data_IF_057957360093
#
_entry.id   IF_057957360093
#
_cell.length_a   1.000
_cell.length_b   1.000
_cell.length_c   1.000
_cell.angle_alpha   90.00
_cell.angle_beta   90.00
_cell.angle_gamma   90.00
#
_symmetry.space_group_name_H-M   'P 1'
#
loop_
_entity.id
_entity.type
_entity.pdbx_description
1 polymer ?
#
# COMPACT_ATOMS: atom_id res chain seq x y z
N UNK A 1 7.95 37.41 -17.45
CA UNK A 1 8.92 37.73 -16.56
C UNK A 1 7.91 38.22 -15.35
N UNK A 2 6.92 39.06 -15.57
CA UNK A 2 5.71 39.89 -14.31
C UNK A 2 5.63 38.47 -13.39
N UNK A 3 5.10 37.19 -13.54
CA UNK A 3 4.37 36.33 -12.89
C UNK A 3 5.67 35.39 -11.92
N UNK A 4 7.03 35.75 -12.56
CA UNK A 4 8.01 35.22 -11.81
C UNK A 4 8.58 36.15 -10.82
N UNK A 5 8.27 37.53 -11.02
CA UNK A 5 8.51 38.29 -10.36
C UNK A 5 7.97 38.51 -8.84
N UNK A 6 6.14 38.25 -9.29
CA UNK A 6 5.40 38.31 -8.47
C UNK A 6 5.25 37.22 -7.56
N UNK A 7 5.78 35.40 -7.68
CA UNK A 7 6.23 34.42 -7.10
C UNK A 7 7.53 34.64 -6.21
N UNK A 8 8.48 35.00 -6.52
CA UNK A 8 9.49 35.52 -6.10
C UNK A 8 9.18 36.52 -4.70
N UNK A 9 8.35 37.80 -4.78
CA UNK A 9 8.20 38.51 -3.81
C UNK A 9 7.02 37.70 -2.59
N UNK A 10 6.17 36.74 -3.69
CA UNK A 10 5.38 36.26 -2.53
C UNK A 10 6.21 34.87 -1.74
N UNK A 11 7.37 33.97 -2.33
CA UNK A 11 8.10 33.70 -1.33
C UNK A 11 9.03 34.59 -0.50
N UNK A 12 9.59 35.51 -0.71
CA UNK A 12 9.84 36.36 0.01
C UNK A 12 9.17 36.67 1.29
N UNK A 13 7.87 37.29 1.19
CA UNK A 13 6.85 37.68 2.45
C UNK A 13 6.12 36.27 2.82
N UNK A 14 6.76 35.08 2.53
CA UNK A 14 6.41 33.57 3.19
C UNK A 14 7.65 33.64 4.34
N UNK A 15 8.69 33.51 3.32
CA UNK A 15 10.15 33.71 4.50
C UNK A 15 10.02 34.55 5.27
N UNK A 16 9.70 35.92 5.42
CA UNK A 16 9.53 37.15 6.05
C UNK A 16 8.65 37.00 7.50
N UNK A 17 7.35 36.18 7.22
CA UNK A 17 6.59 36.05 7.80
C UNK A 17 7.18 34.22 8.96
N UNK A 18 7.49 33.45 8.52
CA UNK A 18 8.44 32.37 9.01
C UNK A 18 9.13 33.28 9.94
N UNK A 19 10.36 34.11 9.54
CA UNK A 19 11.21 34.01 10.45
C UNK A 19 10.58 35.21 11.61
N UNK A 20 9.67 35.83 11.56
CA UNK A 20 8.75 36.21 12.66
C UNK A 20 8.54 35.41 13.39
N UNK A 21 7.44 34.38 12.98
CA UNK A 21 7.25 33.12 13.76
C UNK A 21 8.43 32.62 14.62
N UNK A 22 9.40 32.63 14.01
CA UNK A 22 10.19 31.77 14.91
C UNK A 22 10.70 32.61 15.73
N UNK A 23 10.92 34.22 15.72
CA UNK A 23 11.26 34.98 17.07
C UNK A 23 10.28 35.03 18.11
N UNK A 24 8.92 34.97 17.72
CA UNK A 24 8.34 34.80 18.48
C UNK A 24 7.93 33.65 19.15
N UNK A 25 8.17 32.30 18.76
CA UNK A 25 9.03 31.14 19.67
C UNK A 25 9.89 31.45 20.52
N UNK A 26 11.19 31.86 20.04
CA UNK A 26 12.25 31.86 20.41
C UNK A 26 11.71 33.05 22.05
N UNK A 27 11.13 34.38 21.63
CA UNK A 27 10.64 35.15 22.91
C UNK A 27 10.07 34.24 23.93
N UNK A 28 8.73 33.50 23.43
CA UNK A 28 8.18 32.33 24.07
C UNK A 28 8.53 31.43 24.75
N UNK A 29 9.92 31.08 24.46
CA UNK A 29 10.76 30.01 24.88
C UNK A 29 12.10 30.51 26.34
N UNK A 30 11.83 31.86 25.67
CA UNK A 30 13.17 32.49 26.46
C UNK A 30 12.39 32.86 27.76
N UNK A 31 10.58 33.59 27.74
CA UNK A 31 9.99 33.60 29.18
C UNK A 31 8.79 32.38 29.15
N UNK A 32 9.15 31.34 28.57
CA UNK A 32 8.47 30.08 29.78
C UNK A 32 9.57 29.81 30.59
N UNK A 33 11.08 30.80 30.65
CA UNK A 33 12.12 30.62 31.78
C UNK A 33 11.65 31.41 33.01
N UNK A 34 11.05 32.87 32.93
CA UNK A 34 10.95 33.27 33.65
C UNK A 34 8.97 33.22 34.40
N UNK A 35 8.78 32.64 34.19
CA UNK A 35 7.32 32.09 34.89
C UNK A 35 6.98 30.58 34.96
N UNK A 36 7.67 30.32 36.00
CA UNK A 36 7.39 28.98 36.80
C UNK A 36 8.17 27.57 35.46
N UNK A 37 9.24 27.39 35.90
CA UNK A 37 10.00 26.18 35.14
C UNK A 37 9.33 25.26 35.37
N UNK A 38 8.57 24.30 34.29
CA UNK A 38 8.01 22.99 34.12
C UNK A 38 9.51 22.93 34.82
N UNK A 39 9.07 22.11 36.13
CA UNK A 39 9.82 21.07 37.08
C UNK A 39 10.63 19.98 36.40
N UNK A 40 10.99 20.01 35.05
CA UNK A 40 11.89 18.69 34.53
C UNK A 40 12.85 18.30 35.92
N UNK A 41 11.56 17.26 36.44
CA UNK A 41 12.10 16.71 37.73
C UNK A 41 13.84 16.27 38.02
N UNK A 42 14.41 16.51 38.23
CA UNK A 42 15.24 16.38 38.68
C UNK A 42 15.08 14.69 39.38
N UNK A 43 15.23 13.76 38.65
CA UNK A 43 15.14 12.47 39.31
C UNK A 43 16.40 12.03 39.48
N UNK A 44 16.64 12.75 41.08
CA UNK A 44 17.93 11.87 41.30
C UNK A 44 17.82 10.34 41.44
N UNK A 45 18.78 10.03 40.30
CA UNK A 45 18.97 8.74 40.38
C UNK A 45 19.36 8.24 41.48
N UNK A 46 18.87 7.56 42.65
CA UNK A 46 19.07 6.76 43.86
C UNK A 46 20.30 6.13 43.32
N UNK A 47 21.62 6.31 43.57
CA UNK A 47 23.36 5.52 43.04
C UNK A 47 22.96 4.64 44.71
N UNK A 48 22.75 3.06 43.87
CA UNK A 48 23.02 2.32 44.62
C UNK A 48 24.61 2.36 45.76
N UNK A 49 23.85 1.94 47.06
CA UNK A 49 24.77 1.91 47.73
C UNK A 49 26.20 0.79 47.61
N UNK A 50 27.27 0.85 47.88
CA UNK A 50 28.33 0.33 47.55
C UNK A 50 28.39 -1.12 48.00
N UNK A 51 28.36 -2.27 47.49
CA UNK A 51 28.36 -3.78 48.36
C UNK A 51 29.56 -3.72 49.02
N UNK A 52 29.44 -4.10 50.28
CA UNK A 52 31.03 -3.96 51.39
C UNK A 52 31.74 -4.89 51.46
N UNK A 53 30.99 -6.36 51.02
CA UNK A 53 31.47 -8.01 50.81
C UNK A 53 31.31 -9.04 51.93
N UNK A 54 30.29 -8.17 52.79
CA UNK A 54 29.51 -8.97 53.40
C UNK A 54 28.50 -10.15 53.15
N UNK A 55 29.13 -11.56 53.38
CA UNK A 55 28.56 -12.81 53.30
C UNK A 55 27.26 -12.90 54.11
N UNK A 56 26.36 -11.91 53.93
CA UNK A 56 24.74 -11.62 54.41
C UNK A 56 24.11 -12.06 53.16
N UNK A 57 23.11 -13.38 53.65
CA UNK A 57 22.02 -13.72 52.54
C UNK A 57 21.22 -12.12 51.79
N UNK A 58 21.11 -11.73 53.28
CA UNK A 58 19.73 -10.63 52.91
C UNK A 58 20.44 -9.14 52.36
N UNK A 59 21.84 -8.85 53.09
CA UNK A 59 22.49 -7.92 52.60
C UNK A 59 22.91 -7.77 51.00
N UNK A 60 23.04 -8.83 50.24
CA UNK A 60 23.61 -9.75 49.01
C UNK A 60 22.13 -9.16 48.38
N UNK A 61 20.85 -9.72 48.97
CA UNK A 61 19.43 -9.16 48.30
C UNK A 61 19.24 -8.09 48.05
N UNK A 62 19.16 -7.39 49.26
CA UNK A 62 19.00 -5.58 49.58
C UNK A 62 20.13 -5.00 48.43
N UNK A 63 21.07 -5.49 47.91
CA UNK A 63 22.03 -4.85 47.10
C UNK A 63 21.55 -5.25 45.71
N UNK A 64 21.20 -6.36 45.35
CA UNK A 64 20.59 -6.66 43.75
C UNK A 64 19.29 -6.10 43.78
N UNK A 65 18.66 -5.98 44.73
CA UNK A 65 16.93 -4.94 44.32
C UNK A 65 17.21 -3.37 44.08
N UNK A 66 18.40 -2.93 44.92
CA UNK A 66 18.58 -1.48 44.90
C UNK A 66 19.45 -1.17 43.28
N UNK A 67 19.89 -2.28 43.09
CA UNK A 67 20.85 -2.24 41.38
C UNK A 67 19.52 -2.25 40.89
N UNK A 68 18.66 -3.15 40.61
CA UNK A 68 17.41 -3.29 39.46
C UNK A 68 16.45 -2.20 39.33
N UNK A 69 16.34 -1.55 41.08
CA UNK A 69 15.65 -0.35 40.83
C UNK A 69 16.40 1.18 40.02
N UNK A 70 17.71 0.75 40.32
CA UNK A 70 18.51 1.63 39.88
C UNK A 70 18.65 1.44 37.92
N UNK A 71 18.76 0.63 37.81
CA UNK A 71 19.07 0.47 36.33
C UNK A 71 17.57 0.23 35.79
N UNK A 72 16.18 0.23 36.13
CA UNK A 72 15.06 0.82 35.61
C UNK A 72 14.84 2.14 35.62
N UNK A 73 15.38 2.95 36.67
CA UNK A 73 15.17 4.47 36.86
C UNK A 73 16.20 5.25 35.94
N UNK A 74 17.11 4.32 35.76
CA UNK A 74 18.39 4.91 34.68
C UNK A 74 17.96 4.98 33.32
N UNK A 75 17.20 3.72 32.93
CA UNK A 75 16.64 3.20 31.81
C UNK A 75 15.54 4.10 31.28
N UNK A 76 14.66 4.55 32.66
CA UNK A 76 13.58 5.21 32.33
C UNK A 76 14.01 7.17 32.11
N UNK A 77 14.74 7.30 32.56
CA UNK A 77 15.44 8.38 32.70
C UNK A 77 16.17 8.78 31.29
N UNK A 78 17.07 7.52 30.83
CA UNK A 78 17.42 7.43 29.55
C UNK A 78 16.36 7.99 28.01
N UNK A 79 15.60 7.08 28.48
CA UNK A 79 14.32 7.00 27.55
C UNK A 79 13.59 8.36 27.79
N UNK A 80 13.39 8.79 28.71
CA UNK A 80 12.60 10.69 29.07
C UNK A 80 13.40 11.32 28.06
N UNK A 81 14.75 11.47 28.48
CA UNK A 81 15.81 12.17 27.79
C UNK A 81 16.46 12.30 25.89
N UNK A 82 16.35 10.93 26.16
CA UNK A 82 17.12 10.32 24.63
C UNK A 82 15.83 10.04 23.51
N UNK A 83 14.63 9.61 24.25
CA UNK A 83 14.01 8.85 22.90
C UNK A 83 13.17 10.52 22.94
N UNK A 84 12.67 10.52 21.69
CA UNK A 84 11.03 11.46 20.84
C UNK A 84 9.92 11.06 21.56
N UNK A 85 8.71 11.78 22.17
CA UNK A 85 7.94 11.41 23.23
C UNK A 85 7.40 10.81 21.61
N UNK A 86 7.48 11.33 20.39
CA UNK A 86 6.69 10.95 19.42
C UNK A 86 7.05 9.71 18.60
N UNK A 87 8.10 9.14 19.14
CA UNK A 87 8.70 7.98 18.29
C UNK A 87 7.69 6.98 17.92
N UNK A 88 6.76 6.08 18.72
CA UNK A 88 5.23 5.17 18.52
C UNK A 88 4.52 5.60 18.24
N UNK A 89 3.75 7.17 18.31
CA UNK A 89 3.07 7.71 17.37
C UNK A 89 3.47 7.71 15.47
N UNK A 90 4.65 8.19 15.54
CA UNK A 90 5.54 8.31 13.77
C UNK A 90 5.38 6.98 13.40
N UNK A 91 5.77 6.08 14.40
CA UNK A 91 5.89 4.61 13.78
C UNK A 91 4.44 3.93 13.44
N UNK A 92 3.75 4.41 14.33
CA UNK A 92 2.01 3.85 14.28
C UNK A 92 1.41 4.72 12.92
N UNK A 93 1.56 6.00 13.06
CA UNK A 93 1.61 6.96 11.76
C UNK A 93 1.84 6.09 10.39
N UNK A 94 2.94 5.95 10.22
CA UNK A 94 4.07 5.16 8.97
C UNK A 94 3.50 3.89 8.98
N UNK A 95 2.87 3.05 9.89
CA UNK A 95 2.89 1.62 9.67
C UNK A 95 1.11 2.05 8.84
N UNK A 96 0.40 2.71 9.55
CA UNK A 96 -0.82 2.79 9.00
C UNK A 96 -0.83 3.27 7.15
N UNK A 97 -0.26 4.29 6.88
CA UNK A 97 0.05 4.81 5.68
C UNK A 97 0.78 3.70 4.96
N UNK A 98 1.85 2.59 5.70
CA UNK A 98 2.44 1.60 4.84
C UNK A 98 1.69 0.94 3.66
N UNK A 99 2.54 0.86 2.73
CA UNK A 99 2.14 0.64 1.57
C UNK A 99 3.01 -0.10 0.42
N UNK A 100 2.67 -1.77 -0.53
CA UNK A 100 4.00 -1.97 -1.02
C UNK A 100 3.96 -1.35 -2.30
N UNK A 101 4.79 -0.28 -2.40
CA UNK A 101 5.18 0.48 -3.47
C UNK A 101 6.44 -0.09 -4.57
N UNK A 102 7.37 -1.23 -3.78
CA UNK A 102 8.94 -1.85 -4.71
C UNK A 102 8.53 -3.08 -4.09
N UNK A 103 9.69 -4.16 -3.97
CA UNK A 103 9.42 -5.17 -4.30
C UNK A 103 8.73 -5.58 -2.63
N UNK A 104 8.51 -6.97 -2.70
CA UNK A 104 7.91 -7.49 -1.31
C UNK A 104 8.88 -7.13 -0.48
N UNK A 105 10.25 -7.60 -0.57
CA UNK A 105 11.43 -7.51 0.16
C UNK A 105 11.58 -6.26 1.16
N UNK A 106 11.51 -5.07 0.14
CA UNK A 106 11.20 -3.44 1.05
C UNK A 106 10.09 -3.58 1.80
N UNK A 107 8.96 -3.67 1.37
CA UNK A 107 7.83 -3.22 2.37
C UNK A 107 7.83 -4.38 3.52
N UNK A 108 8.23 -5.36 3.42
CA UNK A 108 8.68 -6.49 4.72
C UNK A 108 9.73 -6.03 5.70
N UNK A 109 11.06 -5.14 5.10
CA UNK A 109 11.80 -4.64 6.02
C UNK A 109 11.37 -3.06 6.53
N UNK A 110 10.48 -2.56 6.01
CA UNK A 110 10.02 -1.04 6.28
C UNK A 110 8.94 -1.79 7.52
N UNK A 111 8.24 -2.83 7.30
CA UNK A 111 6.71 -3.54 8.02
C UNK A 111 7.49 -3.95 9.17
N UNK A 112 8.68 -4.63 9.25
CA UNK A 112 9.27 -5.35 10.51
C UNK A 112 9.59 -4.22 11.38
N UNK A 113 10.65 -3.33 10.52
CA UNK A 113 11.24 -2.30 11.36
C UNK A 113 10.19 -1.17 12.22
N UNK A 114 8.78 -0.97 11.42
CA UNK A 114 8.05 -0.33 12.19
C UNK A 114 7.37 -1.43 13.43
N UNK A 115 7.09 -2.33 13.18
CA UNK A 115 6.75 -3.30 14.31
C UNK A 115 7.42 -3.47 15.84
N UNK A 116 9.01 -3.10 15.37
CA UNK A 116 10.00 -2.98 16.34
C UNK A 116 9.96 -1.90 17.34
N UNK A 117 9.43 -1.02 16.79
CA UNK A 117 9.44 0.55 17.35
C UNK A 117 7.84 0.33 17.87
N UNK A 118 7.18 -0.35 17.82
CA UNK A 118 5.91 -0.23 18.78
C UNK A 118 5.72 -1.68 19.38
N UNK A 119 5.82 -1.68 20.93
CA UNK A 119 5.91 -2.81 21.77
C UNK A 119 4.19 -2.93 22.26
N UNK A 120 3.43 -2.54 22.24
CA UNK A 120 1.92 -3.01 22.68
C UNK A 120 1.05 -3.12 21.09
N UNK A 121 1.83 -4.04 20.14
CA UNK A 121 0.86 -4.37 18.83
C UNK A 121 0.01 -5.86 18.85
N UNK A 122 -0.94 -5.86 19.12
CA UNK A 122 -1.66 -7.55 18.63
C UNK A 122 -1.05 -7.98 17.66
N UNK A 123 -1.32 -9.16 18.09
CA UNK A 123 -0.96 -10.36 16.83
C UNK A 123 -1.53 -10.66 15.47
N UNK A 124 -3.24 -9.59 16.09
CA UNK A 124 -4.52 -9.80 14.96
C UNK A 124 -3.66 -8.35 14.01
N UNK A 125 -4.01 -7.35 14.72
CA UNK A 125 -3.47 -5.86 14.14
C UNK A 125 -2.44 -5.87 13.27
N UNK A 126 -1.16 -6.71 13.67
CA UNK A 126 0.10 -6.62 12.72
C UNK A 126 -0.55 -7.54 11.61
N UNK A 127 -0.73 -8.61 11.58
CA UNK A 127 -1.44 -9.32 10.48
C UNK A 127 -2.36 -8.51 9.73
N UNK A 128 -3.70 -7.62 10.12
CA UNK A 128 -4.54 -6.80 9.54
C UNK A 128 -3.58 -5.59 8.81
N UNK A 129 -2.20 -4.88 8.99
CA UNK A 129 -2.11 -3.95 8.61
C UNK A 129 -0.60 -4.71 7.92
N UNK A 130 -0.45 -5.68 7.98
CA UNK A 130 0.45 -6.44 7.00
C UNK A 130 -0.48 -6.93 5.78
N UNK A 131 -1.09 -7.08 5.78
CA UNK A 131 -2.51 -8.21 4.20
C UNK A 131 -2.41 -6.87 3.74
N UNK A 132 -3.08 -5.80 4.58
CA UNK A 132 -3.66 -4.82 4.17
C UNK A 132 -2.73 -3.77 3.00
N UNK A 133 -1.51 -3.46 4.18
CA UNK A 133 -0.32 -3.13 3.17
C UNK A 133 0.19 -3.15 1.97
N UNK A 134 0.22 -4.84 1.82
CA UNK A 134 0.71 -5.52 0.70
C UNK A 134 -0.02 -4.90 -1.34
N UNK A 135 0.18 -5.22 -1.84
CA UNK A 135 -0.28 -5.05 -3.63
C UNK A 135 -1.36 -6.37 -3.43
N UNK A 136 -2.83 -5.60 -4.25
CA UNK A 136 -3.85 -6.36 -4.01
C UNK A 136 -3.66 -7.88 -4.57
N UNK A 137 -2.30 -8.21 -5.78
CA UNK A 137 -2.24 -9.54 -5.74
C UNK A 137 -2.04 -10.26 -4.96
N UNK A 138 -0.78 -9.97 -3.74
CA UNK A 138 -0.07 -10.26 -2.92
C UNK A 138 -0.99 -10.97 -1.73
N UNK A 139 -1.66 -9.67 -1.26
CA UNK A 139 -2.78 -10.10 -0.29
C UNK A 139 -3.88 -10.95 -0.96
N UNK A 140 -4.19 -10.94 -2.04
CA UNK A 140 -5.26 -12.18 -2.72
C UNK A 140 -4.70 -13.50 -2.07
N UNK A 141 -3.14 -13.56 -2.66
CA UNK A 141 -2.61 -14.83 -2.19
C UNK A 141 -2.11 -15.28 -0.24
N UNK A 142 -1.87 -14.28 0.03
CA UNK A 142 -2.43 -14.50 1.35
C UNK A 142 -3.25 -15.10 1.97
N UNK A 143 -4.83 -14.41 1.42
CA UNK A 143 -6.00 -14.98 1.97
C UNK A 143 -6.12 -16.40 1.31
N UNK A 144 -6.09 -16.47 0.22
CA UNK A 144 -5.97 -18.31 -0.51
C UNK A 144 -5.39 -18.98 0.59
N UNK A 145 -4.03 -18.27 0.95
CA UNK A 145 -3.13 -19.66 2.04
C UNK A 145 -3.80 -19.70 3.28
N UNK A 146 -4.79 -18.32 4.04
CA UNK A 146 -5.48 -18.42 5.17
C UNK A 146 -4.28 -18.48 6.28
N UNK A 147 -3.06 -17.39 5.92
CA UNK A 147 -1.90 -16.83 6.88
C UNK A 147 -3.04 -16.39 8.02
N UNK A 148 -2.57 -16.84 9.51
CA UNK A 148 -3.25 -16.50 10.48
C UNK A 148 -2.02 -15.83 11.49
N UNK A 149 -0.71 -15.88 11.30
CA UNK A 149 0.27 -14.98 11.98
C UNK A 149 0.84 -14.41 11.18
N UNK A 150 1.74 -13.53 11.62
CA UNK A 150 2.82 -12.20 11.13
C UNK A 150 3.52 -12.86 10.23
N UNK A 151 4.37 -14.19 11.47
CA UNK A 151 5.35 -14.59 10.62
C UNK A 151 5.14 -15.43 9.29
N UNK A 152 3.97 -16.12 9.70
CA UNK A 152 3.31 -17.04 8.47
C UNK A 152 3.14 -16.08 7.34
N UNK A 153 2.20 -15.17 7.40
CA UNK A 153 2.60 -13.89 6.55
C UNK A 153 3.67 -13.23 5.69
N UNK A 154 4.59 -12.95 6.90
CA UNK A 154 6.07 -12.38 5.92
C UNK A 154 6.53 -14.00 4.84
N UNK A 155 6.83 -15.04 5.80
CA UNK A 155 7.38 -16.28 5.38
C UNK A 155 6.56 -16.71 3.49
N UNK A 156 5.64 -16.16 3.25
CA UNK A 156 4.47 -16.48 2.55
C UNK A 156 4.81 -15.11 1.40
N UNK A 157 4.95 -13.88 1.94
CA UNK A 157 5.13 -12.96 1.35
C UNK A 157 6.22 -13.21 0.29
N UNK A 158 7.26 -13.27 1.59
CA UNK A 158 8.70 -13.32 0.40
C UNK A 158 8.79 -14.48 -0.42
N UNK A 159 8.12 -15.82 -0.41
CA UNK A 159 8.15 -17.13 -1.49
C UNK A 159 7.66 -16.52 -2.50
N UNK A 160 6.72 -15.07 -2.93
CA UNK A 160 6.29 -14.89 -3.44
C UNK A 160 7.10 -13.83 -4.76
N UNK A 161 7.32 -14.67 -6.19
CA UNK A 161 8.41 -13.70 -6.89
C UNK A 161 7.70 -12.35 -7.08
N UNK A 162 8.40 -11.48 -6.74
CA UNK A 162 8.22 -10.08 -7.46
C UNK A 162 7.61 -9.99 -8.71
N UNK A 163 6.77 -9.81 -9.28
CA UNK A 163 6.01 -10.22 -10.90
C UNK A 163 6.84 -8.72 -11.53
N UNK A 164 7.40 -7.66 -10.82
CA UNK A 164 7.80 -6.78 -11.51
C UNK A 164 9.07 -6.70 -12.20
N UNK A 165 9.48 -7.74 -12.29
CA UNK A 165 11.16 -7.55 -12.67
C UNK A 165 10.97 -8.34 -14.30
N UNK A 166 10.10 -8.25 -14.95
CA UNK A 166 10.25 -8.78 -16.15
C UNK A 166 9.29 -8.20 -16.82
N UNK A 167 9.95 -7.41 -17.80
CA UNK A 167 8.73 -6.25 -18.91
C UNK A 167 8.10 -7.17 -19.70
N UNK A 168 7.74 -6.18 -21.01
CA UNK A 168 6.48 -7.11 -21.40
C UNK A 168 6.73 -8.34 -22.59
N UNK A 169 6.62 -9.14 -22.42
CA UNK A 169 6.70 -10.81 -23.04
C UNK A 169 4.95 -11.07 -22.94
N UNK A 170 4.46 -11.14 -23.98
CA UNK A 170 3.68 -12.65 -24.73
C UNK A 170 3.33 -13.63 -23.69
N UNK A 171 2.51 -13.95 -23.35
CA UNK A 171 1.88 -15.74 -24.05
C UNK A 171 2.40 -16.59 -23.31
N UNK A 172 1.36 -16.96 -22.66
CA UNK A 172 1.27 -18.48 -23.28
C UNK A 172 0.00 -19.11 -22.48
N UNK A 173 -1.26 -19.25 -23.41
CA UNK A 173 -2.53 -20.21 -22.73
C UNK A 173 -2.48 -21.57 -23.04
N UNK A 174 -2.72 -22.34 -22.07
CA UNK A 174 -3.40 -23.46 -22.25
C UNK A 174 -4.11 -23.85 -21.24
N UNK A 175 -5.60 -24.03 -21.93
CA UNK A 175 -6.88 -24.44 -21.31
C UNK A 175 -7.24 -25.35 -22.00
N UNK A 176 -7.14 -26.85 -22.32
CA UNK A 176 -7.15 -27.99 -22.80
C UNK A 176 -8.73 -28.08 -22.86
N UNK A 177 -9.51 -27.40 -24.01
CA UNK A 177 -11.36 -27.78 -24.04
C UNK A 177 -10.84 -29.43 -24.91
N UNK A 178 -11.13 -30.25 -23.91
CA UNK A 178 -11.71 -31.93 -24.49
C UNK A 178 -12.84 -32.04 -25.45
N UNK A 179 -13.54 -31.85 -26.87
CA UNK A 179 -14.80 -31.79 -27.41
C UNK A 179 -15.53 -33.18 -27.50
N UNK A 180 -16.84 -33.01 -27.25
CA UNK A 180 -17.97 -33.82 -26.84
C UNK A 180 -19.10 -33.43 -27.68
N UNK A 181 -19.58 -33.70 -28.68
CA UNK A 181 -21.30 -33.79 -29.34
C UNK A 181 -22.49 -34.26 -28.89
N UNK A 182 -23.47 -33.02 -29.21
CA UNK A 182 -25.09 -33.41 -29.42
C UNK A 182 -25.43 -32.86 -27.78
N UNK A 183 -26.83 -32.56 -27.87
CA UNK A 183 -27.61 -32.28 -29.00
C UNK A 183 -29.15 -31.76 -28.98
N UNK A 184 -29.55 -31.21 -29.21
CA UNK A 184 -31.30 -30.29 -28.46
C UNK A 184 -32.32 -31.49 -28.10
N UNK A 185 -33.26 -30.65 -27.05
CA UNK A 185 -34.62 -30.79 -26.94
C UNK A 185 -34.85 -29.83 -25.55
N UNK A 186 -36.22 -29.43 -26.80
CA UNK A 186 -36.89 -28.60 -26.01
C UNK A 186 -37.57 -29.12 -24.55
N UNK A 187 -38.25 -28.53 -22.80
CA UNK A 187 -39.20 -28.96 -22.95
C UNK A 187 -39.81 -28.00 -21.73
N UNK A 188 -41.14 -27.64 -21.96
CA UNK A 188 -41.73 -26.33 -21.42
C UNK A 188 -42.36 -27.06 -20.01
N UNK A 189 -42.26 -26.02 -18.82
CA UNK A 189 -43.07 -25.51 -17.76
C UNK A 189 -43.25 -24.63 -17.09
N UNK A 190 -44.57 -24.56 -17.06
CA UNK A 190 -45.07 -23.42 -15.68
C UNK A 190 -44.67 -22.58 -15.08
N UNK A 191 -44.65 -21.49 -14.64
CA UNK A 191 -44.83 -20.24 -13.82
C UNK A 191 -45.62 -20.48 -12.71
N UNK A 192 -45.76 -19.69 -11.53
CA UNK A 192 -46.01 -18.25 -10.91
C UNK A 192 -45.20 -17.40 -10.34
N UNK A 193 -44.83 -16.44 -10.84
CA UNK A 193 -45.33 -15.41 -10.33
C UNK A 193 -45.62 -14.55 -8.74
N UNK A 194 -44.70 -13.40 -8.57
CA UNK A 194 -45.40 -12.21 -8.00
C UNK A 194 -43.78 -11.14 -7.74
N UNK A 195 -44.10 -10.18 -8.97
CA UNK A 195 -44.23 -8.25 -8.54
C UNK A 195 -43.36 -7.77 -7.65
N UNK A 196 -42.65 -7.29 -8.36
CA UNK A 196 -42.92 -5.77 -8.59
C UNK A 196 -41.89 -5.01 -9.51
N UNK A 197 -42.25 -4.69 -10.92
CA UNK A 197 -42.81 -3.13 -10.77
C UNK A 197 -41.89 -2.15 -11.01
N UNK A 198 -40.98 -2.02 -12.14
CA UNK A 198 -41.46 -0.59 -12.97
C UNK A 198 -40.25 -0.77 -14.38
N UNK A 199 -40.39 -0.47 -15.70
CA UNK A 199 -39.62 0.24 -16.65
C UNK A 199 -38.51 -0.38 -17.78
N UNK A 200 -38.96 -0.91 -18.06
CA UNK A 200 -37.87 -1.77 -19.28
C UNK A 200 -38.50 -1.60 -20.51
N UNK A 201 -38.60 -0.35 -21.17
CA UNK A 201 -38.98 -0.88 -22.08
C UNK A 201 -38.75 0.12 -23.80
N UNK A 202 -38.04 1.65 -23.20
CA UNK A 202 -37.19 2.49 -24.34
C UNK A 202 -35.56 1.92 -24.25
N UNK A 203 -35.02 1.07 -23.82
CA UNK A 203 -33.43 0.90 -24.14
C UNK A 203 -33.14 -0.32 -24.71
N UNK A 204 -33.70 -1.13 -25.83
CA UNK A 204 -33.45 -2.39 -25.91
C UNK A 204 -33.30 -2.67 -27.85
N UNK A 205 -33.91 -1.02 -28.17
CA UNK A 205 -33.98 -0.78 -29.80
C UNK A 205 -32.64 -0.03 -30.00
N UNK A 206 -32.25 1.42 -28.90
CA UNK A 206 -31.54 1.76 -29.04
C UNK A 206 -30.18 1.41 -28.76
N UNK A 207 -29.73 0.61 -28.88
CA UNK A 207 -28.82 -0.39 -28.29
C UNK A 207 -28.14 -1.06 -29.28
N UNK A 208 -28.86 -1.50 -30.21
CA UNK A 208 -29.32 -2.71 -31.77
C UNK A 208 -29.28 -1.58 -32.64
N UNK A 209 -29.98 -0.43 -32.44
CA UNK A 209 -29.34 0.60 -33.56
C UNK A 209 -27.92 1.34 -34.05
N UNK A 210 -27.59 1.58 -32.49
CA UNK A 210 -26.10 1.99 -32.42
C UNK A 210 -24.94 0.90 -32.67
N UNK A 211 -25.33 -0.45 -32.63
CA UNK A 211 -24.50 -1.27 -32.95
C UNK A 211 -24.23 -1.57 -34.77
N UNK A 212 -25.66 -0.97 -35.24
CA UNK A 212 -25.53 -1.09 -36.57
C UNK A 212 -24.74 0.64 -37.29
N UNK A 213 -24.38 1.09 -36.56
CA UNK A 213 -23.54 2.16 -37.44
C UNK A 213 -22.18 2.51 -36.93
N UNK A 214 -21.63 2.06 -36.13
CA UNK A 214 -19.79 2.01 -35.70
C UNK A 214 -18.90 1.67 -36.30
N UNK A 215 -19.02 2.22 -37.56
CA UNK A 215 -17.70 1.87 -38.25
C UNK A 215 -16.81 3.10 -37.99
N UNK A 216 -15.55 2.33 -37.16
CA UNK A 216 -14.16 3.18 -36.63
C UNK A 216 -13.90 3.97 -37.42
N UNK A 217 -13.38 5.48 -37.44
CA UNK A 217 -13.04 5.94 -38.35
C UNK A 217 -11.78 5.75 -38.87
N UNK A 218 -11.51 4.58 -39.31
CA UNK A 218 -10.23 3.90 -39.96
C UNK A 218 -10.26 2.80 -40.61
N UNK A 219 -12.01 2.64 -41.02
CA UNK A 219 -11.94 1.47 -42.26
C UNK A 219 -11.90 0.34 -41.87
N UNK A 220 -11.42 -1.05 -42.95
CA UNK A 220 -10.95 -2.36 -42.64
C UNK A 220 -8.98 -1.83 -42.62
N UNK A 221 -8.29 -2.44 -41.31
CA UNK A 221 -7.24 -2.23 -41.25
C UNK A 221 -6.24 -3.52 -42.45
N UNK A 222 -6.97 -4.30 -43.00
CA UNK A 222 -5.81 -5.04 -44.05
C UNK A 222 -6.23 -4.47 -45.39
N UNK A 223 -6.94 -3.83 -45.86
CA UNK A 223 -6.85 -3.47 -47.41
C UNK A 223 -7.43 -1.61 -47.43
N UNK A 224 -7.34 -1.15 -46.11
CA UNK A 224 -8.04 0.17 -46.14
C UNK A 224 -9.19 0.60 -46.75
N UNK A 225 -10.00 0.10 -47.14
CA UNK A 225 -11.02 -0.15 -47.60
C UNK A 225 -12.31 0.50 -46.58
N UNK A 226 -13.86 0.50 -47.22
CA UNK A 226 -14.72 1.41 -45.87
C UNK A 226 -15.80 0.07 -45.52
N UNK A 227 -14.76 -0.68 -45.10
CA UNK A 227 -15.75 -2.27 -44.05
C UNK A 227 -14.93 -2.40 -43.02
N UNK A 228 -16.05 -3.30 -42.18
CA UNK A 228 -15.04 -4.12 -41.01
C UNK A 228 -14.24 -4.92 -41.56
N UNK A 229 -13.50 -5.43 -40.87
CA UNK A 229 -12.40 -6.15 -40.99
C UNK A 229 -12.96 -7.86 -41.08
N UNK A 230 -14.14 -7.68 -40.48
CA UNK A 230 -14.98 -8.89 -40.84
C UNK A 230 -15.93 -9.21 -42.28
N UNK A 231 -15.92 -8.63 -43.03
CA UNK A 231 -16.40 -7.98 -43.99
C UNK A 231 -15.98 -7.80 -45.22
N UNK A 232 -14.26 -8.30 -45.24
CA UNK A 232 -13.15 -7.86 -45.99
C UNK A 232 -12.84 -9.27 -46.63
N UNK A 233 -12.97 -8.58 -48.40
CA UNK A 233 -13.31 -10.08 -49.19
C UNK A 233 -11.90 -10.21 -49.54
N UNK A 234 -10.89 -9.60 -48.93
CA UNK A 234 -9.53 -10.67 -48.86
C UNK A 234 -9.08 -11.52 -47.51
N UNK A 235 -10.16 -11.30 -46.89
CA UNK A 235 -9.87 -12.37 -45.14
C UNK A 235 -10.17 -13.89 -46.13
N UNK A 236 -10.41 -14.20 -47.13
CA UNK A 236 -11.40 -15.67 -47.41
C UNK A 236 -9.96 -16.34 -47.92
N UNK A 237 -8.53 -16.33 -47.90
CA UNK A 237 -7.82 -16.89 -48.25
C UNK A 237 -6.32 -16.55 -47.91
N UNK A 238 -5.85 -17.71 -46.77
CA UNK A 238 -4.08 -17.28 -46.28
C UNK A 238 -3.56 -16.57 -47.61
N UNK A 239 -3.46 -16.84 -49.22
CA UNK A 239 -2.71 -16.62 -49.68
C UNK A 239 -2.88 -15.46 -49.85
N UNK A 240 -3.90 -14.54 -49.50
CA UNK A 240 -4.42 -13.20 -50.03
C UNK A 240 -3.79 -12.37 -48.68
N UNK A 241 -3.84 -13.17 -47.33
CA UNK A 241 -2.87 -12.46 -46.41
C UNK A 241 -1.52 -12.27 -46.66
N UNK A 242 -0.92 -12.96 -47.23
CA UNK A 242 0.57 -13.29 -46.85
C UNK A 242 0.54 -11.71 -48.59
N UNK A 243 0.25 -12.14 -48.95
CA UNK A 243 0.43 -11.37 -50.61
C UNK A 243 -0.13 -9.75 -50.36
N UNK A 244 -0.66 -9.23 -49.32
CA UNK A 244 -1.15 -7.80 -48.83
C UNK A 244 0.36 -7.80 -47.51
N UNK A 245 0.73 -8.80 -47.00
CA UNK A 245 1.60 -8.46 -46.03
C UNK A 245 3.23 -8.13 -46.58
N UNK A 246 3.79 -8.07 -48.05
CA UNK A 246 4.76 -7.98 -48.68
C UNK A 246 4.79 -6.18 -48.94
N UNK A 247 3.26 -6.07 -49.41
CA UNK A 247 3.18 -4.59 -50.11
C UNK A 247 3.01 -3.58 -49.16
N UNK A 248 3.64 -4.02 -47.65
CA UNK A 248 3.79 -3.25 -46.87
C UNK A 248 4.85 -2.84 -45.67
N UNK A 249 5.86 -3.54 -46.71
CA UNK A 249 7.25 -3.15 -46.07
C UNK A 249 8.08 -2.31 -46.87
N UNK A 250 7.24 -1.71 -48.04
CA UNK A 250 8.25 -0.73 -48.55
C UNK A 250 7.27 0.47 -48.30
N UNK A 251 7.37 1.28 -47.42
CA UNK A 251 7.05 2.64 -47.22
C UNK A 251 7.99 2.89 -45.52
#
# INVERSE_FOLDING_TARGET
MQALRDDIEGMKARFTAMEEDITLVKRASANAEAVGGTNFGKVELLKPNRFNGVRDAKEVENFLWQMEIYFDNLNKELKRQFYPENVVYEARKKLRELRQRGSIRDYVKEFTTLMLQIPNMTAEDLVFYFTDGLQSWAKQELQRRGVKTVDEAIAVAESLVDFRTSGPSESSKKKEQVVAKGGGAKRDTARPSNSRSFEKGARREDFEARKKSFVPKGGCFVCKGPHAMKDCPKMGSLSAIMECMEKCREV
#
